data_IF_992926229617
#
_entry.id   IF_992926229617
#
_cell.length_a   1.000
_cell.length_b   1.000
_cell.length_c   1.000
_cell.angle_alpha   90.00
_cell.angle_beta   90.00
_cell.angle_gamma   90.00
#
_symmetry.space_group_name_H-M   'P 1'
#
loop_
_entity.id
_entity.type
_entity.pdbx_description
1 polymer ?
#
# COMPACT_ATOMS: atom_id res chain seq x y z
N UNK A 1 -16.29 -16.30 -10.92
CA UNK A 1 -16.38 -15.09 -9.77
C UNK A 1 -15.43 -14.84 -9.16
N UNK A 2 -15.39 -13.38 -8.53
CA UNK A 2 -14.52 -13.21 -7.76
C UNK A 2 -14.70 -13.82 -6.21
N UNK A 3 -13.72 -14.19 -5.45
CA UNK A 3 -13.82 -14.78 -4.48
C UNK A 3 -12.83 -13.70 -3.38
N UNK A 4 -13.20 -13.08 -2.38
CA UNK A 4 -12.19 -12.40 -1.60
C UNK A 4 -12.32 -13.20 -0.26
N UNK A 5 -11.18 -12.97 0.21
CA UNK A 5 -10.80 -14.00 2.03
C UNK A 5 -11.39 -12.59 2.86
N UNK A 6 -12.93 -12.68 3.59
CA UNK A 6 -13.83 -11.88 4.57
C UNK A 6 -12.72 -11.97 5.83
N UNK A 7 -11.74 -11.22 6.76
CA UNK A 7 -11.52 -11.47 7.86
C UNK A 7 -12.52 -11.83 8.62
N UNK A 8 -13.82 -10.95 8.28
CA UNK A 8 -14.72 -11.38 9.64
C UNK A 8 -15.58 -12.26 9.76
N UNK A 9 -15.50 -13.08 8.54
CA UNK A 9 -16.29 -14.60 8.48
C UNK A 9 -15.23 -15.73 8.50
N UNK A 10 -13.81 -15.12 8.27
CA UNK A 10 -12.35 -15.98 8.16
C UNK A 10 -12.59 -17.11 7.16
N UNK A 11 -13.44 -16.91 6.01
CA UNK A 11 -13.33 -17.55 4.89
C UNK A 11 -13.50 -16.86 3.64
N UNK A 12 -12.94 -17.85 2.09
CA UNK A 12 -13.30 -17.04 1.08
C UNK A 12 -14.70 -17.09 0.52
N UNK A 13 -15.12 -15.67 0.52
CA UNK A 13 -16.90 -15.84 0.36
C UNK A 13 -16.64 -14.76 -1.06
N UNK A 14 -17.88 -15.52 -2.04
CA UNK A 14 -18.20 -14.85 -3.32
C UNK A 14 -18.13 -13.33 -2.87
N UNK A 15 -17.71 -12.60 -3.68
CA UNK A 15 -17.85 -10.81 -3.91
C UNK A 15 -19.20 -10.28 -4.60
N UNK A 16 -20.19 -10.04 -3.70
CA UNK A 16 -21.42 -9.30 -4.27
C UNK A 16 -21.47 -7.77 -4.07
N UNK A 17 -21.24 -7.03 -5.27
CA UNK A 17 -21.31 -5.67 -4.95
C UNK A 17 -22.70 -5.19 -4.12
N UNK A 18 -22.89 -4.02 -3.49
CA UNK A 18 -24.15 -3.43 -2.76
C UNK A 18 -25.04 -3.00 -3.79
N UNK A 19 -24.50 -2.68 -4.71
CA UNK A 19 -24.67 -1.84 -5.65
C UNK A 19 -24.09 -2.69 -7.05
N UNK A 20 -25.34 -3.03 -7.89
CA UNK A 20 -24.77 -3.57 -9.47
C UNK A 20 -24.04 -3.21 -9.79
N UNK A 21 -22.37 -3.59 -10.41
CA UNK A 21 -21.33 -2.94 -11.04
C UNK A 21 -20.34 -2.19 -10.44
N UNK A 22 -20.92 -1.76 -9.15
CA UNK A 22 -21.06 -0.75 -8.40
C UNK A 22 -19.76 -1.31 -7.39
N UNK A 23 -18.54 -0.38 -6.70
CA UNK A 23 -17.71 -1.07 -5.53
C UNK A 23 -17.21 0.31 -4.83
N UNK A 24 -17.68 0.32 -3.08
CA UNK A 24 -17.41 0.97 -2.64
C UNK A 24 -15.96 0.30 -2.06
N UNK A 25 -15.23 1.23 -1.45
CA UNK A 25 -14.01 0.41 -0.92
C UNK A 25 -13.27 1.68 0.19
N UNK A 26 -12.47 1.40 0.92
CA UNK A 26 -12.25 2.26 2.15
C UNK A 26 -11.05 1.43 2.28
N UNK A 27 -9.92 2.75 2.50
CA UNK A 27 -8.42 1.48 2.95
C UNK A 27 -8.13 2.71 4.10
N UNK A 28 -7.74 2.45 5.07
CA UNK A 28 -7.05 3.22 6.55
C UNK A 28 -6.09 3.63 6.09
N UNK A 29 -5.90 5.01 6.17
CA UNK A 29 -4.40 5.52 5.25
C UNK A 29 -3.63 6.10 6.75
N UNK A 30 -2.43 6.96 6.70
CA UNK A 30 -1.47 7.09 7.58
C UNK A 30 -1.39 8.34 7.97
N UNK A 31 -0.79 7.92 9.05
CA UNK A 31 -0.90 9.27 9.92
C UNK A 31 0.98 9.95 9.55
N UNK A 32 0.20 11.21 9.09
CA UNK A 32 1.41 11.73 8.54
C UNK A 32 2.36 12.46 9.25
N UNK A 33 3.47 12.30 10.05
CA UNK A 33 4.09 12.56 11.03
C UNK A 33 6.03 12.00 10.88
N UNK A 34 5.82 11.35 9.79
CA UNK A 34 7.20 10.73 9.30
C UNK A 34 7.25 9.83 7.97
N UNK A 35 8.29 9.93 7.38
CA UNK A 35 8.49 9.71 5.77
C UNK A 35 7.74 7.82 5.85
N UNK A 36 7.15 7.52 4.55
CA UNK A 36 7.08 6.15 4.46
C UNK A 36 7.42 5.26 4.53
N UNK A 37 7.29 3.89 5.38
CA UNK A 37 8.43 3.23 5.75
C UNK A 37 7.60 1.58 4.41
N UNK A 38 8.09 0.49 4.27
CA UNK A 38 7.82 -0.80 3.35
C UNK A 38 6.49 -0.87 3.81
N UNK A 39 5.83 -1.39 4.95
CA UNK A 39 5.14 -1.41 5.36
C UNK A 39 3.96 -0.76 4.63
N UNK A 40 3.90 0.86 4.70
CA UNK A 40 2.94 1.51 4.00
C UNK A 40 3.21 1.45 2.10
N UNK A 41 4.49 0.97 2.30
CA UNK A 41 4.27 0.69 0.74
C UNK A 41 3.27 -0.76 0.31
N UNK A 42 3.64 -1.18 1.33
CA UNK A 42 2.75 -2.70 1.07
C UNK A 42 1.35 -2.57 0.97
N UNK A 43 0.53 -1.46 1.97
CA UNK A 43 -0.86 -1.59 1.70
C UNK A 43 -1.07 -0.70 1.20
N UNK A 44 -0.15 0.42 0.08
CA UNK A 44 -0.14 1.00 -0.58
C UNK A 44 -0.51 -0.06 -2.32
N UNK A 45 0.61 -0.28 -2.43
CA UNK A 45 0.70 -1.59 -3.40
C UNK A 45 -0.29 -2.53 -3.92
N UNK A 46 -0.50 -3.12 -2.30
CA UNK A 46 -1.64 -3.92 -2.57
C UNK A 46 -3.19 -3.34 -2.60
N UNK A 47 -3.31 -2.35 -2.13
CA UNK A 47 -4.90 -1.80 -2.63
C UNK A 47 -5.15 -1.21 -3.69
N UNK A 48 -3.85 -0.48 -4.27
CA UNK A 48 -3.57 -0.55 -5.88
C UNK A 48 -4.20 -1.44 -6.85
N UNK A 49 -3.54 -2.63 -6.47
CA UNK A 49 -3.43 -3.66 -6.76
C UNK A 49 -5.33 -4.53 -7.09
N UNK A 50 -5.66 -3.91 -5.88
CA UNK A 50 -7.03 -4.83 -5.57
C UNK A 50 -8.11 -3.67 -6.50
N UNK A 51 -7.83 -2.85 -6.40
CA UNK A 51 -8.42 -1.09 -6.92
C UNK A 51 -8.46 -1.71 -8.65
N UNK A 52 -6.87 -1.56 -9.20
CA UNK A 52 -6.62 -1.97 -10.51
C UNK A 52 -7.25 -3.53 -11.34
N UNK A 53 -7.35 -4.64 -10.31
CA UNK A 53 -8.08 -5.68 -10.52
C UNK A 53 -9.65 -5.59 -11.04
N UNK A 54 -10.53 -4.85 -9.54
CA UNK A 54 -11.72 -4.64 -10.04
C UNK A 54 -12.29 -3.54 -11.20
N UNK A 55 -11.59 -2.47 -11.10
CA UNK A 55 -11.66 -1.89 -12.71
C UNK A 55 -11.62 -2.50 -13.87
N UNK A 56 -10.59 -3.53 -13.98
CA UNK A 56 -10.15 -4.02 -15.02
C UNK A 56 -11.23 -5.20 -15.49
N UNK A 57 -11.98 -5.78 -14.09
CA UNK A 57 -13.27 -6.72 -14.42
C UNK A 57 -14.18 -6.06 -14.72
N UNK A 58 -13.85 -4.72 -14.76
CA UNK A 58 -15.53 -3.75 -15.41
C UNK A 58 -16.59 -3.77 -14.36
N UNK A 59 -15.57 -3.16 -13.16
CA UNK A 59 -16.43 -2.55 -11.50
C UNK A 59 -16.23 -0.98 -11.97
N UNK A 60 -16.96 0.07 -11.58
CA UNK A 60 -17.51 1.16 -11.43
C UNK A 60 -16.82 1.15 -9.85
N UNK A 61 -15.09 1.56 -9.69
CA UNK A 61 -14.39 1.74 -7.57
C UNK A 61 -14.79 2.77 -7.41
N UNK A 62 -15.38 3.37 -6.44
CA UNK A 62 -14.75 4.62 -5.70
C UNK A 62 -14.08 4.13 -4.30
N UNK A 63 -13.13 4.35 -4.40
CA UNK A 63 -11.95 4.38 -3.70
C UNK A 63 -11.32 5.29 -2.88
N UNK A 64 -11.59 5.24 -1.60
CA UNK A 64 -11.35 6.29 -0.54
C UNK A 64 -10.05 5.61 0.71
N UNK A 65 -9.17 6.54 0.48
CA UNK A 65 -8.16 6.60 1.21
C UNK A 65 -7.81 7.79 2.40
N UNK A 66 -8.10 7.58 3.35
CA UNK A 66 -8.27 9.04 4.60
C UNK A 66 -6.52 9.39 4.62
N UNK A 67 -6.55 10.74 4.92
CA UNK A 67 -5.12 10.74 5.64
C UNK A 67 -5.44 11.11 7.73
N UNK A 68 -4.66 10.74 8.02
CA UNK A 68 -4.63 11.10 9.49
C UNK A 68 -3.73 12.21 9.80
N UNK A 69 -4.28 13.40 9.71
CA UNK A 69 -3.42 14.87 10.03
C UNK A 69 -3.50 15.19 11.40
N UNK A 70 -3.95 14.55 12.24
CA UNK A 70 -4.25 14.95 13.88
C UNK A 70 -4.11 13.71 14.68
N UNK A 71 -2.87 13.79 15.17
CA UNK A 71 -2.76 12.41 16.15
C UNK A 71 -1.61 13.48 17.45
N UNK A 72 -1.20 12.46 18.14
CA UNK A 72 -0.71 12.11 19.19
C UNK A 72 0.69 12.72 18.79
N UNK A 73 1.23 11.51 18.15
CA UNK A 73 2.33 11.59 17.30
C UNK A 73 2.90 13.00 16.07
N UNK A 74 1.93 13.28 15.71
CA UNK A 74 2.14 14.72 14.76
C UNK A 74 2.32 16.01 16.08
N UNK A 75 2.01 15.75 16.63
CA UNK A 75 1.48 17.09 18.11
C UNK A 75 3.06 17.10 19.12
N UNK A 76 3.53 15.73 18.75
CA UNK A 76 4.76 15.53 19.73
C UNK A 76 5.61 15.93 18.67
N UNK A 77 5.97 14.86 17.46
CA UNK A 77 7.08 15.98 16.22
C UNK A 77 7.08 17.40 16.01
N UNK A 78 5.58 17.77 15.73
CA UNK A 78 5.51 19.44 15.87
C UNK A 78 6.31 20.33 16.97
N UNK A 79 6.27 19.63 17.94
CA UNK A 79 6.09 20.46 19.19
C UNK A 79 7.74 20.19 19.28
N UNK A 80 8.50 19.28 19.04
CA UNK A 80 10.03 19.09 18.99
C UNK A 80 10.40 19.84 17.76
N UNK A 81 9.57 19.79 16.49
CA UNK A 81 10.28 20.99 15.77
C UNK A 81 10.43 21.88 15.96
N UNK A 82 9.44 22.64 16.73
CA UNK A 82 8.64 24.70 17.13
C UNK A 82 8.69 24.74 15.54
N UNK A 83 7.02 23.62 14.91
CA UNK A 83 6.83 23.76 14.02
C UNK A 83 5.00 23.62 14.15
N UNK A 84 4.56 24.60 13.36
CA UNK A 84 2.97 23.79 12.97
C UNK A 84 2.09 22.44 12.52
N UNK A 85 1.09 22.18 13.10
CA UNK A 85 1.01 20.75 12.82
C UNK A 85 0.63 20.74 11.00
N UNK A 86 -0.26 21.73 10.73
CA UNK A 86 -0.34 22.08 9.29
C UNK A 86 0.84 21.91 8.30
N UNK A 87 1.98 22.54 8.55
CA UNK A 87 3.15 22.59 7.92
C UNK A 87 3.79 21.14 8.09
N UNK A 88 3.87 20.69 9.14
CA UNK A 88 4.55 18.91 9.44
C UNK A 88 3.86 18.55 8.44
N UNK A 89 2.72 18.10 8.30
CA UNK A 89 0.84 17.28 7.55
C UNK A 89 1.46 17.38 6.73
N UNK A 90 1.20 18.86 5.80
CA UNK A 90 1.27 18.67 4.47
C UNK A 90 2.88 18.57 3.67
N UNK A 91 4.27 18.81 4.34
CA UNK A 91 5.23 18.15 4.31
C UNK A 91 5.49 16.79 3.84
N UNK A 92 4.93 16.27 4.90
CA UNK A 92 4.86 14.21 4.85
C UNK A 92 3.29 13.85 3.88
N UNK A 93 2.66 14.67 3.69
CA UNK A 93 1.33 14.15 2.68
C UNK A 93 2.33 14.33 1.22
N UNK A 94 3.11 15.43 1.25
CA UNK A 94 3.87 15.84 -0.34
C UNK A 94 4.76 14.54 -0.53
N UNK A 95 5.57 14.35 0.28
CA UNK A 95 6.63 12.94 1.01
C UNK A 95 5.60 11.74 0.59
N UNK A 96 4.68 11.38 0.85
CA UNK A 96 3.56 10.11 0.30
C UNK A 96 3.27 10.23 -0.91
N UNK A 97 3.06 11.42 -1.18
CA UNK A 97 2.13 11.38 -2.65
C UNK A 97 3.42 10.85 -3.85
N UNK A 98 4.93 11.65 -3.35
CA UNK A 98 5.86 11.52 -4.67
C UNK A 98 6.19 10.04 -3.88
N UNK A 99 5.89 9.20 -2.75
CA UNK A 99 7.00 7.78 -2.64
C UNK A 99 5.80 6.84 -3.60
N UNK A 100 4.39 7.14 -3.27
CA UNK A 100 3.43 6.60 -4.06
C UNK A 100 3.59 6.69 -5.40
N UNK A 101 3.52 7.83 -5.81
CA UNK A 101 4.03 7.84 -7.53
C UNK A 101 5.35 6.93 -8.17
N UNK A 102 6.27 7.21 -7.42
CA UNK A 102 7.33 6.31 -7.45
C UNK A 102 7.00 4.55 -7.88
N UNK A 103 6.55 4.44 -7.18
CA UNK A 103 5.84 3.02 -6.68
C UNK A 103 4.64 2.82 -7.69
N UNK A 104 4.32 2.88 -8.77
CA UNK A 104 3.00 3.26 -9.68
C UNK A 104 1.83 3.29 -9.40
N UNK A 105 1.50 3.68 -8.33
CA UNK A 105 -0.14 3.51 -7.35
C UNK A 105 -0.65 4.72 -7.68
N UNK A 106 -1.72 4.23 -8.09
CA UNK A 106 -2.32 5.07 -8.76
C UNK A 106 -3.13 6.20 -7.22
N UNK A 107 -3.70 7.49 -7.69
CA UNK A 107 -3.78 8.12 -6.45
C UNK A 107 -6.08 7.61 -6.17
N UNK A 108 -6.18 7.13 -5.28
CA UNK A 108 -7.75 7.35 -4.42
C UNK A 108 -8.36 7.97 -5.55
N UNK A 109 -9.60 8.28 -5.46
CA UNK A 109 -10.66 8.66 -5.91
C UNK A 109 -11.11 9.62 -4.99
N UNK A 110 -10.81 9.40 -3.72
CA UNK A 110 -11.07 10.24 -2.41
C UNK A 110 -9.90 10.14 -1.22
N UNK A 111 -9.64 11.40 -1.23
CA UNK A 111 -8.35 11.41 -0.10
C UNK A 111 -8.75 12.44 1.11
N UNK A 112 -9.62 12.15 2.05
CA UNK A 112 -10.19 13.03 3.21
C UNK A 112 -9.24 12.86 4.22
N UNK A 113 -9.16 14.49 4.97
CA UNK A 113 -8.41 14.53 5.94
C UNK A 113 -9.19 14.78 7.12
N UNK A 114 -8.83 14.24 8.02
CA UNK A 114 -9.52 13.79 9.40
C UNK A 114 -9.84 15.45 10.43
N UNK A 115 -8.98 16.39 9.87
CA UNK A 115 -8.92 17.69 10.65
C UNK A 115 -10.44 18.51 9.51
N UNK A 116 -10.95 17.91 8.19
CA UNK A 116 -12.25 18.79 7.75
C UNK A 116 -12.94 17.52 8.07
N UNK A 117 -13.31 16.69 9.05
CA UNK A 117 -14.17 15.95 9.43
C UNK A 117 -14.96 16.01 11.07
N UNK A 118 -13.93 17.08 11.74
CA UNK A 118 -14.62 16.44 13.07
C UNK A 118 -15.36 17.21 13.18
N UNK A 119 -16.29 18.04 12.70
CA UNK A 119 -17.68 18.29 12.67
C UNK A 119 -18.79 16.97 12.77
N UNK A 120 -18.42 16.15 12.08
CA UNK A 120 -18.94 14.54 11.45
C UNK A 120 -18.64 14.06 12.85
N UNK A 121 -16.86 14.10 13.42
CA UNK A 121 -17.06 12.89 14.59
C UNK A 121 -17.84 13.56 15.40
N UNK A 122 -18.01 14.72 16.04
CA UNK A 122 -18.87 15.61 17.11
C UNK A 122 -19.90 14.88 17.07
N UNK A 123 -20.74 14.65 15.99
CA UNK A 123 -21.71 14.68 15.60
C UNK A 123 -22.87 12.83 16.05
N UNK A 124 -21.19 12.22 15.42
CA UNK A 124 -21.27 10.69 15.85
C UNK A 124 -21.43 10.24 17.35
N UNK A 125 -20.45 10.97 18.06
CA UNK A 125 -20.11 11.37 19.26
C UNK A 125 -21.09 11.21 19.85
N UNK A 126 -21.77 12.62 19.40
CA UNK A 126 -23.13 12.69 20.47
C UNK A 126 -24.42 11.87 20.22
N UNK A 127 -24.64 11.13 19.30
CA UNK A 127 -24.97 10.08 18.93
C UNK A 127 -24.69 8.64 19.51
N UNK A 128 -23.59 8.51 19.92
CA UNK A 128 -23.26 7.64 20.51
C UNK A 128 -23.37 7.73 22.65
N UNK A 129 -23.18 8.86 22.65
CA UNK A 129 -24.03 9.18 24.15
C UNK A 129 -25.22 9.00 24.19
N UNK A 130 -26.32 9.64 23.14
CA UNK A 130 -27.45 9.69 23.16
C UNK A 130 -27.91 8.32 23.55
N UNK A 131 -27.49 7.26 22.35
CA UNK A 131 -27.27 5.81 22.71
C UNK A 131 -26.97 5.24 23.76
N UNK A 132 -26.43 5.65 24.78
CA UNK A 132 -25.47 4.80 25.80
C UNK A 132 -24.30 4.17 25.48
N UNK A 133 -23.65 4.50 24.39
CA UNK A 133 -22.57 3.78 23.70
C UNK A 133 -21.56 4.70 23.89
N UNK A 134 -21.28 5.78 24.42
CA UNK A 134 -20.41 6.43 25.16
C UNK A 134 -20.62 7.64 26.10
N UNK A 135 -19.42 7.90 26.81
CA UNK A 135 -20.16 8.92 28.37
C UNK A 135 -18.98 9.75 28.51
N UNK A 136 -18.99 10.85 28.79
CA UNK A 136 -18.52 11.98 28.95
C UNK A 136 -17.72 11.53 30.73
N UNK A 137 -16.34 11.90 30.74
CA UNK A 137 -15.52 11.75 32.02
C UNK A 137 -15.90 12.66 32.28
N UNK A 138 -15.02 12.81 34.49
CA UNK A 138 -14.86 13.80 34.93
C UNK A 138 -13.56 15.33 34.22
N UNK A 139 -12.56 14.44 33.69
CA UNK A 139 -11.33 14.81 32.97
C UNK A 139 -11.60 15.92 31.74
N UNK A 140 -13.15 15.47 31.21
CA UNK A 140 -13.60 15.93 29.83
C UNK A 140 -13.24 15.59 28.86
N UNK A 141 -12.69 14.51 28.66
CA UNK A 141 -12.46 13.18 27.73
C UNK A 141 -14.10 12.44 27.34
N UNK A 142 -14.22 11.70 26.15
CA UNK A 142 -15.64 11.27 25.91
C UNK A 142 -14.86 9.77 25.57
N UNK A 143 -15.11 8.80 26.01
CA UNK A 143 -14.60 7.32 26.10
C UNK A 143 -15.97 6.86 25.58
N UNK A 144 -15.81 5.36 24.50
CA UNK A 144 -16.59 4.52 24.20
C UNK A 144 -16.82 3.21 24.96
N UNK A 145 -17.67 2.69 25.66
CA UNK A 145 -18.36 1.85 26.45
C UNK A 145 -18.23 0.34 25.84
N UNK A 146 -16.94 0.05 25.36
CA UNK A 146 -16.79 -1.42 24.81
C UNK A 146 -18.01 -2.12 25.75
N UNK A 147 -17.99 -2.51 27.06
CA UNK A 147 -19.33 -3.54 27.23
C UNK A 147 -21.41 -3.21 26.67
N UNK A 148 -20.67 -2.18 26.15
CA UNK A 148 -22.53 -1.82 25.79
C UNK A 148 -22.63 -2.32 24.05
N UNK A 149 -21.63 -2.88 23.41
CA UNK A 149 -21.57 -3.68 22.01
C UNK A 149 -21.22 -4.84 22.09
N UNK A 150 -22.47 -5.56 22.39
CA UNK A 150 -22.48 -7.18 22.49
C UNK A 150 -21.83 -7.77 21.93
N UNK A 151 -21.42 -7.42 20.36
CA UNK A 151 -20.48 -8.29 19.50
C UNK A 151 -19.17 -7.43 19.34
N UNK A 152 -18.85 -6.87 20.31
CA UNK A 152 -17.16 -6.51 20.47
C UNK A 152 -15.82 -7.55 20.55
N UNK A 153 -15.15 -7.71 20.02
CA UNK A 153 -14.39 -8.71 19.20
C UNK A 153 -14.49 -9.71 18.09
N UNK A 154 -15.51 -9.24 17.38
CA UNK A 154 -15.80 -9.95 16.13
C UNK A 154 -14.97 -10.08 15.48
N UNK A 155 -14.55 -9.02 14.90
CA UNK A 155 -13.93 -8.81 13.98
C UNK A 155 -11.90 -10.14 14.23
N UNK A 156 -11.47 -9.33 14.95
CA UNK A 156 -10.79 -10.27 15.34
C UNK A 156 -10.87 -11.74 16.05
N UNK A 157 -11.74 -11.92 16.75
CA UNK A 157 -12.36 -13.55 17.46
C UNK A 157 -11.69 -13.33 18.67
N UNK A 158 -11.57 -12.33 19.13
CA UNK A 158 -11.38 -12.61 20.74
C UNK A 158 -12.59 -12.30 21.65
N UNK A 159 -12.64 -13.43 22.88
CA UNK A 159 -13.51 -12.76 23.38
C UNK A 159 -12.98 -11.44 24.79
N UNK A 160 -13.73 -10.40 24.66
CA UNK A 160 -13.54 -9.39 26.23
C UNK A 160 -12.67 -9.95 26.72
N UNK A 161 -12.83 -11.54 27.52
CA UNK A 161 -11.86 -12.01 28.61
C UNK A 161 -10.80 -11.95 27.82
N UNK A 162 -10.19 -12.71 26.82
CA UNK A 162 -9.19 -12.66 26.38
C UNK A 162 -8.36 -11.56 25.94
N UNK A 163 -9.03 -10.85 25.66
CA UNK A 163 -8.68 -8.79 25.41
C UNK A 163 -8.17 -8.78 26.65
N UNK A 164 -8.97 -8.68 27.61
CA UNK A 164 -8.55 -8.27 29.02
C UNK A 164 -7.02 -8.95 29.77
N UNK A 165 -6.87 -10.36 29.54
CA UNK A 165 -5.96 -11.01 29.37
C UNK A 165 -4.42 -10.53 28.51
N UNK A 166 -4.94 -10.18 27.41
CA UNK A 166 -3.78 -10.02 26.58
C UNK A 166 -2.99 -8.39 26.59
N UNK A 167 -3.96 -7.30 27.76
CA UNK A 167 -3.62 -6.33 27.97
C UNK A 167 -2.46 -5.86 28.91
N UNK A 168 -1.17 -4.81 29.37
CA UNK A 168 -1.01 -4.54 30.00
C UNK A 168 -1.30 -2.70 29.45
N UNK A 169 -2.28 -2.82 30.28
CA UNK A 169 -3.58 -1.34 30.26
C UNK A 169 -2.59 -0.47 31.35
N UNK A 170 -2.21 0.43 31.17
CA UNK A 170 -1.84 1.57 31.78
C UNK A 170 -3.53 1.88 32.47
N UNK A 171 -3.99 2.08 33.95
CA UNK A 171 -5.02 2.22 34.00
C UNK A 171 -5.56 3.51 34.45
N UNK A 172 -6.07 3.95 33.29
CA UNK A 172 -6.41 5.32 33.04
C UNK A 172 -7.68 5.24 34.18
N UNK A 173 -7.27 6.08 35.30
CA UNK A 173 -8.73 5.96 36.44
C UNK A 173 -9.60 6.64 35.77
N UNK A 174 -10.05 7.17 34.82
CA UNK A 174 -11.43 8.19 34.43
C UNK A 174 -12.18 7.14 33.74
N UNK A 175 -11.51 5.88 33.04
CA UNK A 175 -12.53 5.08 32.47
C UNK A 175 -13.00 4.17 33.39
N UNK A 176 -14.49 3.46 33.04
CA UNK A 176 -15.23 2.92 33.44
C UNK A 176 -14.86 1.35 33.41
N UNK A 177 -14.62 0.91 32.26
CA UNK A 177 -13.88 -0.24 31.95
C UNK A 177 -12.56 -0.32 30.91
N UNK A 178 -11.04 -0.80 31.53
CA UNK A 178 -10.07 -0.27 30.55
C UNK A 178 -10.02 -0.92 29.27
N UNK A 179 -10.87 -1.41 29.00
CA UNK A 179 -10.98 -1.71 27.64
C UNK A 179 -12.09 -0.73 26.95
N UNK A 180 -11.91 0.42 27.51
CA UNK A 180 -13.32 1.64 26.96
C UNK A 180 -12.12 2.34 26.26
N UNK A 181 -12.45 2.50 25.17
CA UNK A 181 -11.27 3.71 24.74
C UNK A 181 -12.10 4.81 24.28
N UNK A 182 -11.15 6.23 24.05
CA UNK A 182 -11.26 7.33 23.85
C UNK A 182 -11.48 7.30 22.27
N UNK A 183 -13.07 8.85 22.64
CA UNK A 183 -13.61 9.06 21.75
C UNK A 183 -12.93 10.85 21.02
N UNK A 184 -13.33 11.30 22.38
CA UNK A 184 -12.96 12.81 22.49
C UNK A 184 -11.78 12.86 23.41
N UNK A 185 -10.45 13.65 22.88
CA UNK A 185 -9.56 13.88 23.99
C UNK A 185 -9.82 15.38 24.56
N UNK A 186 -10.09 16.02 25.80
CA UNK A 186 -9.52 17.13 26.37
C UNK A 186 -8.64 17.48 25.99
N UNK A 187 -8.90 19.23 25.65
CA UNK A 187 -7.58 20.17 25.35
C UNK A 187 -6.57 19.91 26.29
N UNK A 188 -5.10 19.91 25.94
CA UNK A 188 -4.06 20.22 26.81
C UNK A 188 -3.31 21.32 26.19
N UNK A 189 -2.11 21.81 26.87
CA UNK A 189 -1.52 22.93 26.41
C UNK A 189 -0.81 22.75 25.19
N UNK A 190 -0.51 23.88 24.33
CA UNK A 190 0.25 23.56 22.86
C UNK A 190 -0.57 22.29 22.57
N UNK A 191 -2.00 21.81 22.43
CA UNK A 191 -2.55 20.86 21.43
C UNK A 191 -3.61 21.83 20.84
N UNK A 192 -3.85 21.31 19.30
CA UNK A 192 -4.67 21.97 18.57
C UNK A 192 -6.03 21.58 18.90
N UNK A 193 -7.35 22.17 19.03
CA UNK A 193 -8.42 21.96 19.41
C UNK A 193 -9.16 22.59 19.05
N UNK A 194 -10.83 21.98 19.03
CA UNK A 194 -12.09 22.20 18.17
C UNK A 194 -12.97 21.97 19.49
N UNK A 195 -14.10 23.26 19.80
CA UNK A 195 -14.90 23.18 20.32
C UNK A 195 -15.78 22.29 19.88
N UNK A 196 -16.51 21.34 21.42
CA UNK A 196 -17.59 20.24 21.37
C UNK A 196 -18.62 20.34 22.13
N UNK A 197 -19.82 20.02 22.37
CA UNK A 197 -20.58 19.70 23.65
C UNK A 197 -19.70 19.70 25.10
N UNK A 198 -18.92 18.88 25.02
CA UNK A 198 -18.07 18.46 26.38
C UNK A 198 -16.80 19.12 26.22
N UNK A 199 -16.85 20.28 25.65
CA UNK A 199 -15.15 21.39 25.87
C UNK A 199 -14.74 21.10 24.78
N UNK A 200 -13.73 21.80 24.79
CA UNK A 200 -12.26 22.20 23.78
C UNK A 200 -11.70 20.58 23.89
N UNK A 201 -11.13 20.52 22.54
CA UNK A 201 -10.67 19.09 22.60
C UNK A 201 -10.45 18.46 21.35
N UNK A 202 -9.97 17.35 21.05
CA UNK A 202 -9.67 16.55 19.55
C UNK A 202 -9.87 15.58 19.52
N UNK A 203 -10.62 14.82 18.16
CA UNK A 203 -10.91 13.21 18.29
C UNK A 203 -10.15 12.46 18.63
N UNK A 204 -10.31 11.49 19.60
CA UNK A 204 -9.36 10.09 19.29
C UNK A 204 -9.62 9.37 17.54
N UNK A 205 -8.21 8.85 17.86
CA UNK A 205 -7.77 7.95 15.88
C UNK A 205 -8.83 7.36 15.95
N UNK A 206 -9.53 6.37 16.41
CA UNK A 206 -10.49 5.75 16.02
C UNK A 206 -11.67 5.93 15.31
N UNK A 207 -12.35 7.35 15.87
CA UNK A 207 -13.87 8.00 15.28
C UNK A 207 -13.65 8.49 13.87
N UNK A 208 -11.98 8.74 13.26
CA UNK A 208 -11.91 9.42 12.01
C UNK A 208 -12.41 8.35 10.89
N UNK A 209 -12.15 7.28 10.67
CA UNK A 209 -12.28 6.73 9.67
C UNK A 209 -13.72 5.82 9.70
N UNK A 210 -14.24 5.71 10.67
CA UNK A 210 -15.70 5.67 10.67
C UNK A 210 -16.52 6.83 10.53
N UNK A 211 -16.45 7.87 10.30
CA UNK A 211 -16.56 9.20 10.02
C UNK A 211 -16.43 9.77 8.46
N UNK A 212 -15.38 9.25 8.08
CA UNK A 212 -14.94 9.26 6.87
C UNK A 212 -15.71 9.06 5.83
N UNK A 213 -15.77 7.10 6.39
CA UNK A 213 -16.24 6.28 5.47
C UNK A 213 -17.92 6.15 5.17
N UNK A 214 -18.49 7.15 6.49
CA UNK A 214 -19.52 7.06 5.97
C UNK A 214 -20.02 8.29 5.59
N UNK A 215 -18.89 9.45 5.37
CA UNK A 215 -19.00 10.62 4.75
C UNK A 215 -19.33 10.02 3.27
N UNK A 216 -18.33 9.69 2.88
CA UNK A 216 -18.06 9.44 1.31
C UNK A 216 -18.38 8.09 0.56
N UNK A 217 -19.23 7.01 1.70
CA UNK A 217 -19.67 5.80 1.06
C UNK A 217 -20.95 5.40 1.77
N UNK A 218 -21.11 6.25 2.59
CA UNK A 218 -22.55 6.02 3.58
C UNK A 218 -22.07 5.13 4.69
N UNK A 219 -23.29 5.23 5.44
CA UNK A 219 -23.02 3.98 6.44
C UNK A 219 -22.51 2.97 6.17
N UNK A 220 -22.82 1.96 4.93
CA UNK A 220 -23.25 0.74 4.79
C UNK A 220 -22.14 0.18 3.40
N UNK A 221 -21.02 0.22 3.49
CA UNK A 221 -19.93 -0.05 2.16
C UNK A 221 -19.58 -1.36 1.88
N UNK A 222 -18.94 -1.75 0.74
CA UNK A 222 -18.65 -3.24 0.40
C UNK A 222 -17.39 -3.47 1.02
N UNK A 223 -16.48 -3.10 1.05
CA UNK A 223 -15.14 -3.39 1.29
C UNK A 223 -14.21 -1.94 2.19
N UNK A 224 -13.87 -2.75 3.39
CA UNK A 224 -12.87 -2.22 4.26
C UNK A 224 -11.33 -3.13 3.99
N UNK A 225 -10.19 -2.23 3.93
CA UNK A 225 -8.88 -2.73 4.02
C UNK A 225 -7.94 -1.83 4.74
N UNK A 226 -6.91 -2.61 5.49
CA UNK A 226 -5.89 -2.35 6.21
C UNK A 226 -4.56 -2.86 6.25
N UNK A 227 -3.77 -2.75 7.28
CA UNK A 227 -2.80 -3.92 7.43
C UNK A 227 -3.20 -4.36 8.66
N UNK A 228 -2.87 -5.54 8.80
CA UNK A 228 -3.51 -6.88 9.24
C UNK A 228 -2.85 -6.37 11.21
N UNK A 229 -2.42 -5.29 11.17
CA UNK A 229 -1.72 -4.78 12.48
C UNK A 229 -3.67 -3.63 12.87
N UNK A 230 -3.91 -3.42 11.53
CA UNK A 230 -5.32 -1.96 12.54
C UNK A 230 -6.42 -3.31 12.25
N UNK A 231 -6.72 -4.62 12.16
CA UNK A 231 -8.26 -5.31 12.47
C UNK A 231 -8.21 -5.21 13.92
N UNK A 232 -6.89 -4.93 15.18
CA UNK A 232 -7.43 -5.04 16.30
C UNK A 232 -6.34 -4.04 17.06
N UNK A 233 -6.37 -2.78 17.71
CA UNK A 233 -7.88 -2.64 17.95
C UNK A 233 -8.75 -1.86 16.79
N UNK A 234 -8.33 -0.91 16.57
CA UNK A 234 -8.56 -0.33 15.10
C UNK A 234 -9.97 -0.25 14.22
N UNK A 235 -9.77 -1.23 13.46
CA UNK A 235 -11.14 -1.75 12.77
C UNK A 235 -12.23 -2.60 13.71
N UNK A 236 -12.00 -3.01 14.64
CA UNK A 236 -13.38 -3.59 15.71
C UNK A 236 -13.29 -2.12 16.13
N UNK A 237 -12.77 -1.09 16.53
CA UNK A 237 -13.68 0.25 17.16
C UNK A 237 -13.87 0.52 16.51
N UNK A 238 -13.72 0.58 14.95
CA UNK A 238 -14.77 1.24 13.90
C UNK A 238 -15.82 0.53 13.67
N UNK A 239 -15.90 -0.55 13.59
CA UNK A 239 -16.90 -1.36 13.42
C UNK A 239 -17.60 -1.04 14.64
N UNK A 240 -18.01 -1.28 16.22
CA UNK A 240 -18.62 -0.75 17.35
C UNK A 240 -19.09 0.73 17.25
N UNK A 241 -18.18 1.88 16.37
CA UNK A 241 -18.96 3.05 16.38
C UNK A 241 -19.38 3.08 15.45
N UNK A 242 -19.32 2.40 14.26
CA UNK A 242 -20.29 2.86 13.18
C UNK A 242 -21.68 1.93 13.22
N UNK A 243 -21.84 0.47 13.65
CA UNK A 243 -23.20 -0.28 13.48
C UNK A 243 -23.55 0.56 14.95
N UNK A 244 -23.02 1.08 15.94
CA UNK A 244 -23.93 1.60 17.29
C UNK A 244 -24.24 2.84 16.74
N UNK A 245 -23.57 3.60 16.32
CA UNK A 245 -24.40 5.08 16.06
C UNK A 245 -25.11 4.63 14.94
N UNK A 246 -25.06 4.02 14.29
CA UNK A 246 -26.35 4.23 13.00
C UNK A 246 -27.18 2.61 12.59
N UNK A 247 -27.32 1.88 13.92
CA UNK A 247 -28.29 0.87 13.84
C UNK A 247 -28.29 -0.59 12.19
N UNK A 248 -26.87 -0.28 11.65
CA UNK A 248 -26.89 -1.20 10.59
C UNK A 248 -25.55 -2.15 10.14
N UNK A 249 -25.49 -2.82 9.50
CA UNK A 249 -23.84 -3.22 9.18
C UNK A 249 -22.76 -2.16 8.81
N UNK A 250 -21.51 -2.39 9.33
CA UNK A 250 -20.70 -0.92 8.59
C UNK A 250 -20.38 -1.33 7.46
N UNK A 251 -19.86 -2.43 7.35
CA UNK A 251 -19.12 -2.91 5.89
C UNK A 251 -19.53 -4.55 5.94
N UNK A 252 -19.36 -5.21 4.47
CA UNK A 252 -20.02 -6.65 3.92
C UNK A 252 -17.97 -7.09 3.94
N UNK A 253 -16.79 -6.76 3.10
CA UNK A 253 -15.79 -7.45 3.38
C UNK A 253 -15.01 -6.99 3.88
N UNK A 254 -14.27 -7.37 5.11
CA UNK A 254 -12.58 -6.97 5.83
C UNK A 254 -11.51 -7.98 5.18
N UNK A 255 -10.59 -6.92 4.40
CA UNK A 255 -9.63 -7.39 3.71
C UNK A 255 -7.94 -6.76 4.83
N UNK A 256 -7.56 -8.07 4.87
CA UNK A 256 -5.87 -7.31 6.29
C UNK A 256 -5.10 -7.87 4.84
N UNK A 257 -4.04 -6.84 4.54
CA UNK A 257 -2.75 -7.59 4.34
C UNK A 257 -1.54 -7.95 5.16
N UNK A 258 -0.71 -9.10 4.88
CA UNK A 258 0.15 -9.34 6.00
C UNK A 258 1.19 -8.97 6.46
N UNK A 259 1.59 -9.15 7.74
CA UNK A 259 3.18 -8.04 7.92
C UNK A 259 4.05 -7.79 7.01
N UNK A 260 4.92 -6.94 7.25
CA UNK A 260 6.20 -6.90 6.49
C UNK A 260 7.09 -6.61 7.46
N UNK A 261 8.03 -8.25 7.49
CA UNK A 261 9.32 -8.94 8.59
C UNK A 261 10.54 -8.22 7.99
N UNK A 262 11.44 -8.02 8.76
CA UNK A 262 12.91 -7.30 8.12
C UNK A 262 13.86 -8.87 8.77
N UNK A 263 14.06 -9.64 7.70
CA UNK A 263 15.22 -10.97 8.00
C UNK A 263 14.68 -11.84 9.50
N UNK A 264 13.25 -11.77 9.27
CA UNK A 264 12.17 -12.86 9.80
C UNK A 264 11.91 -12.36 10.73
N UNK A 265 12.18 -10.87 11.61
CA UNK A 265 11.73 -10.26 12.47
C UNK A 265 10.76 -9.26 12.04
N UNK A 266 10.07 -8.80 13.22
CA UNK A 266 8.97 -7.64 13.30
C UNK A 266 9.63 -6.54 12.64
N UNK A 267 9.44 -5.37 11.57
CA UNK A 267 10.19 -4.48 11.41
C UNK A 267 9.76 -3.24 12.84
N UNK A 268 10.48 -2.63 13.10
CA UNK A 268 10.11 -1.47 14.17
C UNK A 268 11.47 -0.47 14.22
N UNK A 269 11.44 0.54 14.66
CA UNK A 269 12.03 1.47 14.65
C UNK A 269 12.94 1.08 16.17
N UNK A 270 12.54 0.75 17.44
CA UNK A 270 12.93 0.02 18.27
C UNK A 270 14.43 -0.92 18.08
N UNK A 271 13.94 -1.65 16.68
CA UNK A 271 15.13 -3.19 16.76
C UNK A 271 16.00 -2.21 15.56
N UNK A 272 15.92 -1.08 15.42
CA UNK A 272 17.18 -0.40 14.24
C UNK A 272 16.50 -1.24 12.99
N UNK A 273 15.81 -1.48 12.41
CA UNK A 273 15.36 -2.61 11.39
C UNK A 273 14.30 -1.95 10.53
N UNK A 274 14.00 -0.43 10.23
CA UNK A 274 12.92 0.05 9.77
C UNK A 274 13.94 1.50 8.72
N UNK A 275 13.00 0.75 7.37
CA UNK A 275 13.53 1.07 6.23
C UNK A 275 12.52 1.68 5.69
N UNK A 276 12.04 3.13 5.28
CA UNK A 276 11.42 3.99 4.64
C UNK A 276 11.58 3.82 3.24
N UNK A 277 10.45 4.19 2.56
CA UNK A 277 10.53 3.81 1.44
C UNK A 277 11.65 4.18 0.27
N UNK A 278 12.07 5.60 0.56
CA UNK A 278 12.43 6.41 0.30
C UNK A 278 14.55 5.56 0.02
N UNK A 279 14.56 4.99 1.05
CA UNK A 279 16.03 4.34 1.51
C UNK A 279 16.15 3.21 0.75
N UNK A 280 14.87 2.50 0.45
CA UNK A 280 14.86 1.08 -0.52
C UNK A 280 15.25 2.01 -1.95
N UNK A 281 14.42 2.66 -2.06
CA UNK A 281 14.21 2.99 -3.41
C UNK A 281 15.94 4.01 -4.03
N UNK A 282 16.82 4.43 -2.87
CA UNK A 282 18.52 4.79 -3.19
C UNK A 282 19.22 3.57 -3.78
N UNK A 283 18.69 2.11 -3.58
CA UNK A 283 19.44 0.80 -3.67
C UNK A 283 18.62 0.06 -4.91
N UNK A 284 17.25 -0.07 -4.71
CA UNK A 284 16.32 -0.53 -6.25
C UNK A 284 15.22 0.42 -6.76
N UNK A 285 15.12 -0.28 -7.96
CA UNK A 285 14.01 0.18 -8.80
C UNK A 285 12.56 0.40 -8.31
N UNK A 286 12.11 1.24 -8.08
CA UNK A 286 10.63 1.44 -7.69
C UNK A 286 9.82 0.48 -8.26
N UNK A 287 9.46 -0.48 -9.39
CA UNK A 287 8.99 -1.14 -9.89
C UNK A 287 9.59 -2.73 -9.66
N UNK A 288 10.82 -3.08 -8.67
CA UNK A 288 11.04 -3.98 -8.48
C UNK A 288 10.44 -4.25 -7.03
N UNK A 289 10.40 -3.00 -6.43
CA UNK A 289 10.04 -2.77 -5.24
C UNK A 289 8.54 -3.56 -4.94
N UNK A 290 7.63 -3.04 -6.16
CA UNK A 290 6.44 -2.86 -6.14
C UNK A 290 6.19 -4.38 -6.88
N UNK A 291 7.36 -5.25 -7.64
CA UNK A 291 6.68 -6.69 -7.96
C UNK A 291 7.21 -7.73 -6.86
N UNK A 292 8.35 -7.26 -6.13
CA UNK A 292 8.55 -7.62 -4.64
C UNK A 292 7.52 -7.91 -3.92
N UNK A 293 7.08 -6.78 -3.67
CA UNK A 293 5.43 -6.97 -3.04
C UNK A 293 4.20 -7.93 -3.52
N UNK A 294 3.91 -7.67 -5.15
CA UNK A 294 3.16 -8.28 -5.63
C UNK A 294 3.88 -10.45 -5.90
N UNK A 295 4.78 -10.21 -5.75
CA UNK A 295 4.83 -11.76 -6.03
C UNK A 295 4.79 -12.69 -4.67
N UNK A 296 4.56 -12.04 -3.57
CA UNK A 296 3.42 -12.49 -2.22
C UNK A 296 2.26 -13.33 -2.13
N UNK A 297 1.50 -13.53 -1.65
CA UNK A 297 0.14 -13.40 -1.47
C UNK A 297 0.19 -12.24 -0.96
N UNK A 298 -1.23 -11.43 -0.88
CA UNK A 298 -1.59 -10.01 -0.25
C UNK A 298 -1.55 -10.49 1.49
N UNK A 299 -2.39 -11.84 2.00
CA UNK A 299 -2.31 -11.92 3.16
C UNK A 299 -0.96 -12.54 4.06
N UNK A 300 0.13 -12.97 3.48
CA UNK A 300 0.69 -13.53 3.46
C UNK A 300 1.39 -12.85 4.10
N UNK A 301 2.83 -13.41 5.53
CA UNK A 301 3.73 -12.40 5.99
C UNK A 301 4.87 -12.02 4.32
N UNK A 302 5.40 -10.29 4.52
CA UNK A 302 6.67 -10.28 3.20
C UNK A 302 7.74 -10.23 4.01
N UNK A 303 8.46 -10.96 4.02
CA UNK A 303 9.94 -10.77 4.21
C UNK A 303 11.09 -10.02 3.60
N UNK A 304 11.70 -9.06 4.02
CA UNK A 304 12.36 -8.00 3.20
C UNK A 304 13.85 -8.43 3.98
N UNK A 305 14.24 -8.40 2.34
CA UNK A 305 16.08 -8.57 3.00
C UNK A 305 17.02 -7.72 1.20
N UNK A 306 17.40 -7.65 0.72
CA UNK A 306 17.97 -7.55 -0.10
C UNK A 306 18.35 -8.01 -1.24
N UNK A 307 18.43 -9.80 -0.42
CA UNK A 307 18.61 -11.20 -1.57
C UNK A 307 17.31 -10.90 -2.35
N UNK A 308 16.11 -11.03 -1.47
CA UNK A 308 14.48 -11.11 -1.90
C UNK A 308 14.32 -9.95 -3.00
N UNK A 309 14.87 -8.65 -2.54
CA UNK A 309 14.63 -7.59 -3.73
C UNK A 309 15.79 -7.97 -4.95
N UNK A 310 16.78 -8.51 -4.88
CA UNK A 310 17.63 -8.95 -5.81
C UNK A 310 17.14 -10.36 -6.35
N UNK A 311 16.37 -11.03 -5.50
CA UNK A 311 15.85 -12.06 -6.34
C UNK A 311 14.42 -11.55 -7.60
N UNK A 312 13.88 -10.37 -7.18
CA UNK A 312 12.69 -9.76 -7.31
C UNK A 312 12.91 -9.01 -9.00
N UNK A 313 14.01 -8.03 -8.52
CA UNK A 313 14.67 -7.34 -9.68
C UNK A 313 14.96 -8.99 -10.89
N UNK A 314 15.70 -9.77 -10.12
CA UNK A 314 16.30 -10.78 -12.13
C UNK A 314 14.99 -11.28 -12.75
N UNK A 315 14.05 -11.70 -11.18
CA UNK A 315 12.64 -11.87 -12.10
C UNK A 315 11.89 -11.31 -13.03
N UNK A 316 11.92 -9.90 -12.86
CA UNK A 316 11.13 -8.97 -13.45
C UNK A 316 12.38 -8.35 -14.57
N UNK A 317 13.36 -8.63 -14.77
CA UNK A 317 14.57 -7.80 -15.45
C UNK A 317 14.14 -9.63 -16.56
N UNK A 318 13.94 -10.57 -16.27
CA UNK A 318 13.77 -11.45 -17.25
C UNK A 318 12.30 -11.53 -17.99
N UNK A 319 11.26 -10.65 -17.47
CA UNK A 319 10.20 -10.00 -18.31
C UNK A 319 10.54 -9.05 -19.28
N UNK A 320 11.13 -8.08 -18.62
CA UNK A 320 11.14 -6.82 -19.56
C UNK A 320 12.33 -7.23 -20.69
N UNK A 321 13.80 -8.63 -20.15
CA UNK A 321 14.32 -8.42 -21.56
C UNK A 321 13.41 -9.75 -22.79
N UNK A 322 12.09 -10.46 -22.38
CA UNK A 322 11.32 -11.24 -22.83
C UNK A 322 10.46 -9.84 -24.37
N UNK A 323 10.51 -8.61 -24.16
CA UNK A 323 10.24 -7.45 -24.59
C UNK A 323 11.05 -6.80 -25.06
N UNK A 324 12.46 -6.89 -24.86
CA UNK A 324 13.53 -6.19 -25.80
C UNK A 324 13.39 -6.19 -27.68
N UNK A 325 13.73 -5.11 -27.45
CA UNK A 325 13.86 -4.80 -28.95
C UNK A 325 11.98 -5.29 -29.71
N UNK A 326 11.43 -5.10 -28.95
CA UNK A 326 9.58 -5.56 -29.52
C UNK A 326 8.89 -4.37 -29.04
N UNK A 327 8.26 -3.58 -30.25
CA UNK A 327 7.69 -2.36 -29.93
C UNK A 327 6.37 -2.65 -30.29
N UNK A 328 5.07 -3.12 -29.18
CA UNK A 328 4.15 -3.34 -29.10
C UNK A 328 3.14 -2.71 -28.08
N UNK A 329 2.38 -2.52 -28.38
CA UNK A 329 1.13 -1.73 -27.71
C UNK A 329 0.49 -2.51 -26.94
N UNK A 330 0.30 -2.39 -24.93
CA UNK A 330 -0.53 -3.69 -24.24
C UNK A 330 -1.56 -3.32 -25.23
N UNK A 331 -2.13 -4.76 -25.11
CA UNK A 331 -3.63 -5.44 -25.70
C UNK A 331 -3.68 -6.27 -24.81
N UNK A 332 -5.00 -6.64 -24.07
CA UNK A 332 -5.53 -7.55 -23.22
C UNK A 332 -6.46 -8.66 -24.60
N UNK A 333 -6.40 -9.69 -24.88
CA UNK A 333 -7.60 -10.12 -25.10
C UNK A 333 -7.96 -11.35 -24.59
N UNK A 334 -9.02 -10.66 -24.06
CA UNK A 334 -10.16 -11.65 -22.74
C UNK A 334 -10.53 -13.07 -23.12
N UNK A 335 -10.54 -13.44 -24.69
CA UNK A 335 -10.94 -14.70 -25.19
C UNK A 335 -9.44 -15.60 -25.02
N UNK A 336 -8.39 -15.21 -24.90
CA UNK A 336 -7.19 -15.84 -24.66
C UNK A 336 -7.38 -16.37 -23.59
N UNK A 337 -6.86 -18.30 -23.32
CA UNK A 337 -6.54 -19.09 -22.31
C UNK A 337 -5.55 -18.47 -21.35
N UNK A 338 -4.71 -17.70 -21.83
CA UNK A 338 -3.98 -16.69 -20.96
C UNK A 338 -4.53 -15.91 -19.67
N UNK A 339 -5.23 -15.17 -20.92
CA UNK A 339 -6.17 -14.72 -19.81
C UNK A 339 -7.35 -15.38 -18.64
N UNK A 340 -7.61 -15.80 -19.59
CA UNK A 340 -8.44 -17.22 -18.39
C UNK A 340 -7.86 -17.35 -17.15
N UNK A 341 -6.63 -18.03 -17.55
CA UNK A 341 -5.68 -18.55 -16.55
C UNK A 341 -5.37 -17.36 -15.19
N UNK A 342 -5.08 -15.84 -15.70
CA UNK A 342 -5.04 -14.86 -14.75
C UNK A 342 -5.83 -14.25 -14.01
N UNK A 343 -7.29 -14.39 -14.73
CA UNK A 343 -8.24 -13.84 -14.35
C UNK A 343 -8.72 -14.98 -12.83
N UNK A 344 -8.71 -16.08 -13.27
CA UNK A 344 -8.90 -17.35 -12.23
C UNK A 344 -8.09 -16.92 -11.20
N UNK A 345 -6.88 -16.97 -11.16
CA UNK A 345 -5.95 -16.42 -10.26
C UNK A 345 -6.22 -14.90 -9.35
N UNK A 346 -6.66 -13.87 -10.12
CA UNK A 346 -7.06 -12.85 -9.62
C UNK A 346 -8.26 -12.65 -8.56
N UNK A 347 -9.37 -13.94 -9.27
CA UNK A 347 -10.71 -13.79 -8.68
C UNK A 347 -10.40 -14.84 -7.38
N UNK A 348 -9.82 -15.76 -7.37
CA UNK A 348 -9.08 -16.21 -6.06
C UNK A 348 -9.02 -15.55 -5.31
N UNK A 349 -9.23 -14.74 -4.43
CA UNK A 349 -8.55 -13.66 -3.30
C UNK A 349 -7.42 -13.11 -3.85
N UNK A 350 -7.05 -12.64 -4.87
CA UNK A 350 -6.48 -11.48 -5.42
C UNK A 350 -5.09 -12.23 -5.39
N UNK A 351 -4.81 -13.52 -6.43
CA UNK A 351 -3.56 -14.09 -6.04
C UNK A 351 -2.63 -13.82 -7.10
N UNK A 352 -1.62 -12.65 -7.25
CA UNK A 352 -1.02 -12.05 -8.14
C UNK A 352 -0.16 -12.90 -7.82
N UNK A 353 0.60 -14.54 -7.22
CA UNK A 353 1.68 -15.00 -7.51
C UNK A 353 1.30 -15.77 -8.41
N UNK A 354 -0.09 -16.45 -8.69
CA UNK A 354 -0.13 -17.29 -9.69
C UNK A 354 -0.66 -16.23 -10.55
N UNK A 355 -1.19 -14.92 -11.00
CA UNK A 355 -1.66 -14.09 -12.27
C UNK A 355 0.40 -13.81 -12.19
N UNK A 356 1.12 -13.77 -11.69
CA UNK A 356 2.94 -13.72 -11.94
C UNK A 356 2.89 -14.74 -13.03
N UNK A 357 3.08 -16.13 -12.50
CA UNK A 357 3.34 -17.32 -12.99
C UNK A 357 2.89 -16.68 -14.65
N UNK A 358 1.83 -16.70 -14.74
CA UNK A 358 0.93 -16.35 -15.91
C UNK A 358 1.97 -15.75 -17.12
N UNK A 359 2.65 -14.71 -16.55
CA UNK A 359 2.98 -13.70 -16.99
C UNK A 359 4.62 -14.21 -17.35
N UNK A 360 5.29 -15.29 -16.85
CA UNK A 360 6.74 -15.67 -16.83
C UNK A 360 6.09 -16.77 -18.17
N UNK A 361 4.73 -17.52 -18.35
CA UNK A 361 4.29 -18.54 -19.25
C UNK A 361 4.07 -17.61 -20.53
N UNK A 362 3.55 -16.42 -20.35
CA UNK A 362 3.50 -15.76 -22.23
C UNK A 362 5.09 -15.27 -22.11
N UNK A 363 5.78 -14.64 -21.59
CA UNK A 363 7.36 -14.24 -21.54
C UNK A 363 7.85 -15.61 -22.11
N UNK A 364 7.40 -17.09 -21.96
CA UNK A 364 8.46 -17.96 -22.40
C UNK A 364 7.75 -18.37 -23.87
N UNK A 365 6.51 -18.13 -23.90
CA UNK A 365 6.13 -18.39 -25.20
C UNK A 365 6.06 -17.18 -26.09
N UNK A 366 6.37 -16.25 -25.63
CA UNK A 366 6.89 -15.08 -26.85
C UNK A 366 7.98 -15.73 -27.11
N UNK A 367 8.63 -15.68 -26.43
CA UNK A 367 10.75 -16.21 -26.46
C UNK A 367 10.56 -17.32 -27.58
N UNK A 368 9.34 -18.00 -27.31
CA UNK A 368 9.50 -19.79 -28.40
C UNK A 368 9.07 -18.89 -29.82
N UNK A 369 8.15 -18.74 -29.43
CA UNK A 369 7.46 -18.06 -30.90
C UNK A 369 7.38 -16.35 -32.06
N UNK A 370 7.92 -15.84 -31.11
CA UNK A 370 8.27 -14.53 -31.86
C UNK A 370 7.14 -13.86 -32.07
N UNK A 371 5.61 -14.38 -31.81
CA UNK A 371 4.29 -13.67 -31.53
C UNK A 371 4.04 -12.76 -31.24
N UNK A 372 3.83 -11.34 -31.81
CA UNK A 372 3.84 -10.31 -31.02
C UNK A 372 2.64 -10.11 -30.62
N UNK A 373 1.10 -10.79 -30.53
CA UNK A 373 0.50 -11.17 -30.07
C UNK A 373 0.16 -11.23 -28.39
N UNK A 374 1.05 -12.10 -28.57
CA UNK A 374 1.66 -12.80 -27.39
C UNK A 374 2.46 -12.07 -26.27
N UNK A 375 3.49 -10.96 -27.07
CA UNK A 375 3.77 -9.59 -26.32
C UNK A 375 3.13 -9.04 -25.84
N UNK A 376 2.25 -8.75 -26.79
CA UNK A 376 1.05 -7.66 -26.44
C UNK A 376 -0.20 -7.89 -25.14
N UNK A 377 -0.37 -9.25 -25.45
CA UNK A 377 -1.27 -9.77 -24.01
C UNK A 377 0.03 -9.85 -23.11
N UNK A 378 1.06 -10.23 -23.09
CA UNK A 378 1.63 -10.27 -21.84
C UNK A 378 2.30 -8.87 -20.92
N UNK A 379 2.16 -7.91 -22.08
CA UNK A 379 2.46 -6.22 -21.31
C UNK A 379 0.78 -5.54 -20.50
N UNK A 380 -0.16 -6.26 -22.01
CA UNK A 380 -1.13 -5.84 -20.90
C UNK A 380 -2.16 -6.19 -19.81
N UNK A 381 -1.51 -7.66 -19.29
CA UNK A 381 -1.86 -8.29 -18.22
C UNK A 381 -0.89 -7.43 -17.19
N UNK A 382 0.24 -7.62 -17.58
CA UNK A 382 1.78 -7.21 -16.73
C UNK A 382 0.70 -5.67 -16.07
N UNK A 383 0.44 -4.56 -17.13
CA UNK A 383 -0.15 -3.73 -16.55
C UNK A 383 -1.24 -3.65 -16.09
N UNK A 384 -2.22 -4.52 -15.80
CA UNK A 384 -3.14 -4.67 -15.04
C UNK A 384 -2.33 -4.77 -12.96
N UNK A 385 -1.64 -5.36 -13.08
CA UNK A 385 -0.84 -5.20 -12.13
C UNK A 385 0.08 -3.74 -11.71
N UNK A 386 0.14 -2.71 -12.30
CA UNK A 386 1.07 -1.69 -13.25
C UNK A 386 2.44 -2.38 -13.27
N UNK A 387 2.67 -3.45 -13.98
CA UNK A 387 4.05 -3.97 -13.98
C UNK A 387 4.33 -4.05 -16.04
N UNK A 388 5.43 -3.46 -16.18
CA UNK A 388 6.01 -2.93 -17.15
C UNK A 388 5.00 -2.11 -18.44
N UNK A 389 4.86 -1.11 -17.40
CA UNK A 389 4.42 0.01 -18.06
C UNK A 389 5.61 1.01 -18.92
N UNK A 390 6.77 0.72 -18.06
CA UNK A 390 8.35 1.08 -19.00
C UNK A 390 8.58 1.16 -20.66
N UNK A 391 9.19 1.51 -20.84
CA UNK A 391 10.22 0.18 -21.81
C UNK A 391 11.61 -0.32 -21.55
N UNK A 392 11.51 -1.67 -21.85
CA UNK A 392 12.91 -2.42 -21.60
C UNK A 392 14.22 -1.74 -21.17
N UNK A 393 14.71 -0.71 -22.19
CA UNK A 393 15.65 0.26 -22.30
C UNK A 393 15.30 1.00 -20.63
N UNK A 394 14.21 1.84 -20.80
CA UNK A 394 14.30 2.54 -19.83
C UNK A 394 14.54 1.80 -17.92
N UNK A 395 13.74 0.40 -18.18
CA UNK A 395 13.97 -0.33 -16.89
C UNK A 395 15.68 -0.56 -16.81
N UNK A 396 16.01 -1.21 -17.64
CA UNK A 396 17.83 -1.45 -17.53
C UNK A 396 18.24 -0.97 -17.39
N UNK A 397 18.13 0.58 -18.17
CA UNK A 397 19.14 1.99 -17.87
C UNK A 397 18.86 2.89 -16.75
N UNK A 398 17.83 2.56 -15.54
CA UNK A 398 17.35 3.74 -14.98
C UNK A 398 17.69 3.07 -13.63
N UNK A 399 18.74 2.40 -13.70
CA UNK A 399 19.55 2.29 -12.41
C UNK A 399 20.34 2.84 -11.65
N UNK A 400 21.01 4.03 -11.47
CA UNK A 400 22.04 5.34 -11.22
C UNK A 400 21.28 6.32 -10.97
N UNK A 401 20.85 6.59 -9.99
CA UNK A 401 20.76 8.09 -9.90
C UNK A 401 22.02 8.85 -9.45
N UNK A 402 23.16 8.16 -9.17
CA UNK A 402 24.46 8.85 -8.92
C UNK A 402 25.82 8.26 -10.37
N UNK A 403 25.17 7.92 -11.12
CA UNK A 403 26.22 7.10 -11.80
C UNK A 403 26.46 7.59 -13.15
N UNK A 404 27.32 7.61 -14.03
CA UNK A 404 27.56 7.73 -15.43
C UNK A 404 26.18 8.52 -16.28
N UNK A 405 26.17 9.43 -16.20
CA UNK A 405 24.95 9.57 -17.24
C UNK A 405 24.58 9.57 -18.62
N UNK A 406 23.38 8.82 -19.32
CA UNK A 406 23.38 7.57 -20.18
C UNK A 406 24.28 7.97 -21.58
N UNK A 407 24.54 9.50 -21.96
CA UNK A 407 25.56 9.85 -22.86
C UNK A 407 26.69 9.95 -22.64
N UNK A 408 27.51 9.86 -21.31
CA UNK A 408 28.97 9.54 -21.37
C UNK A 408 28.78 7.93 -21.39
N UNK A 409 27.98 6.98 -20.77
CA UNK A 409 27.86 5.40 -21.10
C UNK A 409 28.10 5.49 -22.43
N UNK A 410 26.95 6.18 -23.35
CA UNK A 410 26.93 5.98 -25.02
C UNK A 410 28.18 6.20 -25.72
N UNK A 411 29.08 7.77 -24.76
CA UNK A 411 30.08 7.76 -25.46
C UNK A 411 31.63 7.12 -25.40
N UNK A 412 31.60 6.36 -24.50
CA UNK A 412 32.20 5.17 -23.89
C UNK A 412 32.28 3.92 -24.95
N UNK A 413 30.68 3.65 -25.46
CA UNK A 413 30.37 2.34 -26.13
C UNK A 413 30.85 2.85 -27.34
N UNK A 414 30.80 4.17 -27.79
CA UNK A 414 31.25 4.54 -29.20
C UNK A 414 32.85 4.43 -29.12
N UNK A 415 33.61 5.10 -28.11
CA UNK A 415 35.08 4.89 -27.60
C UNK A 415 35.47 3.81 -28.08
N UNK A 416 35.05 2.59 -27.59
CA UNK A 416 35.33 0.72 -27.23
C UNK A 416 34.68 0.05 -28.75
N UNK A 417 33.80 0.59 -29.33
CA UNK A 417 33.47 0.05 -30.54
C UNK A 417 34.79 0.81 -31.76
N UNK A 418 35.28 1.47 -31.88
CA UNK A 418 36.54 2.42 -32.49
C UNK A 418 37.45 1.81 -32.46
N UNK A 419 37.74 1.45 -30.99
CA UNK A 419 39.22 0.75 -30.34
C UNK A 419 39.32 -1.08 -31.10
N UNK A 420 37.98 -1.40 -30.92
CA UNK A 420 37.80 -2.75 -31.62
C UNK A 420 37.75 -2.73 -33.01
N UNK A 421 37.41 -1.65 -33.52
CA UNK A 421 37.41 -1.23 -35.46
C UNK A 421 39.27 -1.48 -35.35
N UNK A 422 39.55 -0.07 -34.97
CA UNK A 422 41.09 -0.23 -35.00
C UNK A 422 42.11 -1.40 -34.32
N UNK A 423 41.53 -3.12 -33.72
CA UNK A 423 41.97 -3.67 -33.24
C UNK A 423 42.77 -3.37 -32.13
N UNK A 424 42.76 -2.11 -31.34
CA UNK A 424 42.96 -1.88 -30.08
C UNK A 424 42.31 -2.87 -29.15
N UNK A 425 42.22 -4.17 -29.06
CA UNK A 425 41.72 -4.75 -27.88
C UNK A 425 42.14 -4.39 -26.56
N UNK A 426 42.90 -4.38 -25.87
CA UNK A 426 43.82 -3.53 -24.37
C UNK A 426 42.83 -2.11 -24.06
N UNK A 427 42.09 -1.21 -25.05
CA UNK A 427 41.42 -0.30 -25.00
C UNK A 427 40.15 -0.25 -24.51
N UNK A 428 39.83 -1.46 -25.74
CA UNK A 428 38.53 -1.83 -25.57
C UNK A 428 37.81 -2.54 -24.45
N UNK A 429 39.13 -3.27 -23.88
CA UNK A 429 39.09 -4.34 -22.57
C UNK A 429 38.92 -3.29 -21.10
N UNK A 430 39.86 -2.53 -21.59
CA UNK A 430 40.23 -1.22 -20.09
C UNK A 430 38.69 -0.71 -20.08
N UNK A 431 37.87 -0.19 -21.23
CA UNK A 431 36.74 0.85 -21.64
C UNK A 431 35.87 -0.29 -20.55
N UNK A 432 35.75 -1.62 -20.65
CA UNK A 432 34.60 -2.20 -20.56
C UNK A 432 34.65 -2.62 -18.92
N UNK A 433 36.03 -2.79 -18.52
CA UNK A 433 35.82 -2.58 -16.99
C UNK A 433 35.85 -1.41 -15.86
N UNK A 434 35.87 -0.32 -16.93
CA UNK A 434 35.66 0.65 -16.24
C UNK A 434 34.30 0.85 -16.05
N UNK A 435 33.40 0.85 -17.03
CA UNK A 435 32.10 0.57 -16.94
C UNK A 435 31.16 -0.39 -15.95
N UNK A 436 32.27 -1.55 -16.06
CA UNK A 436 31.55 -2.24 -15.08
C UNK A 436 31.82 -2.04 -13.50
N UNK A 437 32.84 -1.42 -13.34
CA UNK A 437 33.60 -1.24 -11.70
C UNK A 437 32.15 -0.12 -11.96
N UNK A 438 31.45 0.73 -12.46
CA UNK A 438 30.67 1.86 -12.40
C UNK A 438 29.37 1.08 -12.46
N UNK A 439 29.07 0.10 -12.43
CA UNK A 439 27.75 -0.93 -12.44
C UNK A 439 26.84 -0.62 -13.61
N UNK A 440 28.20 -0.88 -14.68
CA UNK A 440 27.38 -1.01 -15.79
C UNK A 440 28.05 -1.88 -16.51
N UNK A 441 26.92 -2.57 -17.26
CA UNK A 441 27.63 -4.00 -17.66
C UNK A 441 27.16 -3.99 -19.36
N UNK A 442 28.02 -4.10 -20.43
CA UNK A 442 27.66 -4.30 -21.71
C UNK A 442 27.78 -5.37 -22.27
N UNK A 443 26.36 -5.45 -23.17
CA UNK A 443 25.88 -6.52 -24.21
C UNK A 443 26.24 -6.46 -25.71
N UNK A 444 26.82 -7.16 -25.91
CA UNK A 444 27.05 -6.86 -27.43
C UNK A 444 26.54 -7.84 -28.33
N UNK A 445 26.15 -7.44 -29.36
CA UNK A 445 24.94 -8.07 -30.14
C UNK A 445 25.27 -7.98 -31.57
N UNK A 446 25.32 -8.54 -32.48
CA UNK A 446 25.34 -8.65 -33.96
C UNK A 446 24.79 -7.00 -34.28
N UNK A 447 23.65 -6.60 -33.72
CA UNK A 447 23.58 -5.37 -33.79
C UNK A 447 24.03 -4.41 -33.20
N UNK A 448 24.46 -4.47 -32.76
CA UNK A 448 25.31 -3.39 -32.05
C UNK A 448 25.67 -3.74 -30.56
N UNK A 449 26.67 -2.67 -29.16
CA UNK A 449 26.27 -3.03 -27.93
C UNK A 449 25.57 -2.20 -27.21
N UNK A 450 24.80 -2.80 -26.33
CA UNK A 450 23.90 -1.99 -25.74
C UNK A 450 24.53 -2.42 -24.19
N UNK A 451 23.65 -1.73 -23.49
CA UNK A 451 24.16 -1.23 -21.57
C UNK A 451 22.81 -1.98 -20.64
N UNK A 452 23.08 -2.28 -19.52
CA UNK A 452 22.36 -2.38 -18.49
C UNK A 452 23.14 -1.82 -17.31
N UNK A 453 22.42 -1.33 -16.32
CA UNK A 453 22.58 -1.23 -14.87
C UNK A 453 23.01 -2.93 -14.49
N UNK A 454 24.09 -2.77 -13.63
CA UNK A 454 24.22 -4.32 -12.89
C UNK A 454 23.64 -4.89 -12.37
#
# INVERSE_FOLDING_TARGET
MLKIYNTLAREKQTFVPMVAGKVSMYVCGMTVYDFCHLGHARVMVVFDMVSRWLRAAGLDVTYVRNITDIDDKIIKRANENGEDISVLTQRFIDAMDEDSALLGVLRPDIEPRATAHVGGMIAMISALIAKGHAYHAKNGDVFYSVNSFATYGKLSGKSLEDLRAGERVEVDTFKRDPMDFVLWKSVKPNEPSWDSPWGKGRPGWHIECSVMGACHLGKHFDIHGGGQDLQFPHHENEIAQSEAANDCTFVNYWIHNGFVRVDDEKMSKSLGNFFTIRDVLKKYDAEVVRFFILRAHYRSPLNYSDKHLDDAKQALTRLYTALRGVNVVAKVDENADSYQAFKVAMDDDFNTPEAIAVLFDLANNFNKTGDLAVAAQLKGLANILGLLERSPEEFMQGGSADGLGASAIEAQITARTEAKKAKNFAEADRIRQELLAEGIVLEDSPQGTTWRSA
#
